data_IF_432667883439
#
_entry.id   IF_432667883439
#
_cell.length_a   1.000
_cell.length_b   1.000
_cell.length_c   1.000
_cell.angle_alpha   90.00
_cell.angle_beta   90.00
_cell.angle_gamma   90.00
#
_symmetry.space_group_name_H-M   'P 1'
#
loop_
_entity.id
_entity.type
_entity.pdbx_description
1 polymer ?
#
# COMPACT_ATOMS: atom_id res chain seq x y z
N UNK A 1 -20.23 -25.61 -12.63
CA UNK A 1 -20.85 -24.93 -11.77
C UNK A 1 -21.97 -23.99 -11.72
N UNK A 2 -22.78 -24.50 -10.58
CA UNK A 2 -24.45 -23.82 -10.81
C UNK A 2 -24.18 -22.52 -10.22
N UNK A 3 -25.10 -21.78 -10.51
CA UNK A 3 -25.29 -20.15 -10.27
C UNK A 3 -25.71 -20.10 -8.60
N UNK A 4 -25.96 -20.98 -8.14
CA UNK A 4 -26.22 -21.04 -6.25
C UNK A 4 -25.25 -20.66 -5.84
N UNK A 5 -24.14 -21.75 -6.35
CA UNK A 5 -22.47 -21.90 -5.79
C UNK A 5 -21.66 -20.63 -6.28
N UNK A 6 -22.24 -19.85 -7.35
CA UNK A 6 -21.45 -18.89 -7.86
C UNK A 6 -21.62 -17.42 -6.78
N UNK A 7 -22.96 -17.50 -6.81
CA UNK A 7 -23.53 -16.61 -5.51
C UNK A 7 -23.11 -16.87 -4.03
N UNK A 8 -23.27 -17.86 -3.60
CA UNK A 8 -22.22 -18.19 -2.65
C UNK A 8 -20.79 -17.71 -2.69
N UNK A 9 -20.61 -18.27 -3.50
CA UNK A 9 -18.39 -17.49 -3.75
C UNK A 9 -18.38 -15.65 -3.61
N UNK A 10 -19.76 -15.04 -4.45
CA UNK A 10 -19.70 -13.79 -4.75
C UNK A 10 -20.14 -13.19 -3.06
N UNK A 11 -20.73 -14.03 -2.17
CA UNK A 11 -21.43 -13.36 -0.84
C UNK A 11 -19.93 -13.06 0.04
N UNK A 12 -18.98 -14.49 -0.29
CA UNK A 12 -18.28 -14.50 0.36
C UNK A 12 -17.14 -13.86 0.25
N UNK A 13 -16.80 -13.61 -0.77
CA UNK A 13 -15.93 -12.66 -1.43
C UNK A 13 -16.36 -11.22 -0.98
N UNK A 14 -17.50 -10.40 -1.09
CA UNK A 14 -18.15 -9.15 -0.30
C UNK A 14 -17.65 -8.93 0.54
N UNK A 15 -18.06 -10.13 1.89
CA UNK A 15 -17.82 -10.33 3.08
C UNK A 15 -16.53 -10.24 3.48
N UNK A 16 -15.60 -10.33 2.15
CA UNK A 16 -13.28 -10.53 2.54
C UNK A 16 -13.42 -9.16 2.07
N UNK A 17 -13.91 -8.79 1.48
CA UNK A 17 -13.70 -7.26 1.03
C UNK A 17 -14.20 -6.19 2.46
N UNK A 18 -15.37 -6.61 2.96
CA UNK A 18 -15.66 -5.91 4.18
C UNK A 18 -14.45 -5.70 5.29
N UNK A 19 -14.42 -6.79 5.52
CA UNK A 19 -13.51 -7.04 6.53
C UNK A 19 -11.79 -6.34 6.38
N UNK A 20 -11.20 -6.46 4.71
CA UNK A 20 -10.56 -5.23 4.16
C UNK A 20 -10.87 -3.41 4.85
N UNK A 21 -11.94 -3.33 4.10
CA UNK A 21 -12.38 -2.06 4.48
C UNK A 21 -12.55 -1.88 6.07
N UNK A 22 -12.98 -2.30 7.16
CA UNK A 22 -12.92 -2.37 8.44
C UNK A 22 -11.45 -2.18 9.18
N UNK A 23 -10.64 -3.06 8.52
CA UNK A 23 -9.17 -2.95 8.72
C UNK A 23 -8.65 -1.94 8.01
N UNK A 24 -9.11 -0.86 7.22
CA UNK A 24 -8.39 0.32 6.92
C UNK A 24 -8.94 1.48 6.99
N UNK A 25 -10.49 1.32 7.84
CA UNK A 25 -10.81 2.10 8.27
C UNK A 25 -10.50 2.41 10.20
N UNK A 26 -9.97 1.06 10.63
CA UNK A 26 -9.03 1.24 12.18
C UNK A 26 -7.80 1.29 12.06
N UNK A 27 -6.74 1.54 10.94
CA UNK A 27 -5.86 1.53 11.01
C UNK A 27 -5.86 3.11 11.65
N UNK A 28 -4.37 3.08 12.18
CA UNK A 28 -3.75 4.20 12.82
C UNK A 28 -2.39 4.55 12.07
N UNK A 29 -1.82 5.68 12.38
CA UNK A 29 -0.76 6.45 12.11
C UNK A 29 0.47 5.40 12.05
N UNK A 30 0.25 4.76 12.91
CA UNK A 30 1.55 3.62 13.36
C UNK A 30 1.17 1.87 12.97
N UNK A 31 0.46 2.02 12.21
CA UNK A 31 0.34 0.28 11.64
C UNK A 31 1.53 -0.59 11.41
N UNK A 32 2.07 -1.88 11.81
CA UNK A 32 3.00 -2.56 11.45
C UNK A 32 2.90 -2.58 9.73
N UNK A 33 4.01 -2.23 9.60
CA UNK A 33 4.05 -2.64 7.33
C UNK A 33 3.99 -3.84 7.54
N UNK A 34 4.22 -5.03 8.70
CA UNK A 34 3.95 -6.23 7.90
C UNK A 34 2.49 -6.88 7.92
N UNK A 35 1.44 -6.02 8.52
CA UNK A 35 -0.29 -6.19 8.32
C UNK A 35 -0.53 -5.64 6.94
N UNK A 36 0.07 -4.91 6.47
CA UNK A 36 -0.06 -3.52 5.72
C UNK A 36 0.51 -4.61 4.25
N UNK A 37 1.30 -5.49 4.23
CA UNK A 37 1.97 -6.25 3.58
C UNK A 37 0.75 -7.65 2.97
N UNK A 38 0.29 -7.99 4.69
CA UNK A 38 -0.55 -8.97 4.47
C UNK A 38 -1.79 -8.81 4.18
N UNK A 39 -2.32 -7.83 4.17
CA UNK A 39 -3.23 -7.40 3.14
C UNK A 39 -3.49 -6.85 2.19
N UNK A 40 -2.41 -6.36 1.07
CA UNK A 40 -2.10 -6.66 0.36
C UNK A 40 -2.17 -7.54 -0.40
N UNK A 41 -1.46 -8.46 0.06
CA UNK A 41 -1.47 -10.16 -0.12
C UNK A 41 -2.85 -10.85 -0.89
N UNK A 42 -3.77 -10.46 0.55
CA UNK A 42 -5.24 -10.58 0.24
C UNK A 42 -6.01 -10.31 -0.40
N UNK A 43 -5.96 -8.66 -1.21
CA UNK A 43 -6.33 -8.31 -1.60
C UNK A 43 -5.65 -8.81 -3.36
N UNK A 44 -4.67 -9.06 -3.67
CA UNK A 44 -4.32 -9.74 -4.84
C UNK A 44 -4.59 -11.33 -4.62
N UNK A 45 -5.31 -11.97 -3.74
CA UNK A 45 -5.60 -13.11 -4.07
C UNK A 45 -6.95 -13.14 -4.26
N UNK A 46 -8.14 -11.71 -3.49
CA UNK A 46 -9.36 -11.36 -3.76
C UNK A 46 -9.67 -11.16 -5.31
N UNK A 47 -8.72 -10.57 -6.28
CA UNK A 47 -8.42 -9.98 -7.40
C UNK A 47 -9.16 -11.78 -8.47
N UNK A 48 -7.56 -12.40 -8.24
CA UNK A 48 -7.39 -13.75 -8.52
C UNK A 48 -8.86 -14.52 -8.44
N UNK A 49 -9.31 -14.15 -8.03
CA UNK A 49 -10.61 -15.04 -7.03
C UNK A 49 -11.86 -14.52 -7.84
N UNK A 50 -11.85 -13.13 -8.11
CA UNK A 50 -12.84 -12.24 -9.07
C UNK A 50 -12.50 -13.24 -10.85
N UNK A 51 -11.45 -13.20 -11.11
CA UNK A 51 -11.19 -13.30 -12.22
C UNK A 51 -11.41 -14.85 -12.54
N UNK A 52 -11.38 -15.94 -11.31
CA UNK A 52 -11.97 -17.13 -11.44
C UNK A 52 -13.40 -17.15 -11.28
N UNK A 53 -14.13 -15.94 -11.03
CA UNK A 53 -15.59 -16.23 -11.00
C UNK A 53 -15.86 -15.79 -12.22
N UNK A 54 -15.51 -15.08 -12.94
CA UNK A 54 -15.39 -14.31 -14.34
C UNK A 54 -15.79 -15.51 -15.54
N UNK A 55 -14.72 -16.42 -15.21
CA UNK A 55 -14.56 -17.50 -15.59
C UNK A 55 -15.24 -18.59 -15.59
N UNK A 56 -15.65 -19.01 -14.58
CA UNK A 56 -17.04 -19.75 -14.30
C UNK A 56 -18.11 -19.85 -14.34
N UNK A 57 -18.73 -18.18 -14.56
CA UNK A 57 -19.93 -17.81 -14.98
C UNK A 57 -19.80 -17.82 -16.58
N UNK A 58 -18.87 -17.41 -17.54
CA UNK A 58 -18.85 -17.61 -18.79
C UNK A 58 -18.92 -19.02 -19.23
N UNK A 59 -18.64 -19.77 -18.48
CA UNK A 59 -18.74 -21.68 -18.67
C UNK A 59 -20.11 -22.17 -18.34
N UNK A 60 -21.36 -21.04 -17.51
CA UNK A 60 -22.98 -21.74 -17.34
C UNK A 60 -23.57 -20.80 -18.50
N UNK A 61 -24.04 -21.79 -18.94
CA UNK A 61 -25.31 -21.72 -19.55
C UNK A 61 -26.32 -21.12 -18.76
N UNK A 62 -26.49 -19.78 -18.85
CA UNK A 62 -27.96 -19.58 -17.81
C UNK A 62 -28.98 -19.13 -18.82
N UNK A 63 -30.47 -19.71 -18.10
CA UNK A 63 -31.55 -19.44 -19.04
C UNK A 63 -31.96 -18.15 -19.02
N UNK A 64 -31.39 -17.50 -18.25
CA UNK A 64 -31.68 -16.06 -17.09
C UNK A 64 -30.92 -15.10 -16.96
N UNK A 65 -30.75 -14.33 -18.83
CA UNK A 65 -29.57 -13.26 -19.17
C UNK A 65 -29.12 -11.87 -17.83
N UNK A 66 -30.34 -11.65 -17.34
CA UNK A 66 -31.08 -10.94 -16.25
C UNK A 66 -30.02 -11.30 -14.74
N UNK A 67 -29.83 -12.28 -14.76
CA UNK A 67 -29.18 -13.19 -13.26
C UNK A 67 -27.79 -12.99 -13.53
N UNK A 68 -26.99 -13.20 -14.70
CA UNK A 68 -25.70 -13.09 -15.09
C UNK A 68 -25.13 -11.79 -14.82
N UNK A 69 -25.74 -10.84 -15.62
CA UNK A 69 -25.79 -9.15 -15.69
C UNK A 69 -25.35 -8.86 -14.40
N UNK A 70 -26.68 -8.96 -13.49
CA UNK A 70 -26.51 -8.85 -12.42
C UNK A 70 -24.98 -9.12 -11.23
N UNK A 71 -24.78 -10.48 -11.81
CA UNK A 71 -23.33 -11.31 -11.18
C UNK A 71 -22.66 -10.35 -11.74
N UNK A 72 -21.99 -9.78 -13.10
CA UNK A 72 -21.33 -9.38 -13.58
C UNK A 72 -21.17 -7.97 -13.24
N UNK A 73 -21.73 -7.37 -13.04
CA UNK A 73 -22.02 -5.79 -13.12
C UNK A 73 -21.24 -5.78 -10.90
N UNK A 74 -22.29 -7.10 -9.81
CA UNK A 74 -21.49 -7.14 -8.78
C UNK A 74 -20.06 -7.43 -8.83
N UNK A 75 -19.67 -8.36 -9.83
CA UNK A 75 -18.31 -9.00 -10.06
C UNK A 75 -17.42 -7.37 -10.25
N UNK A 76 -17.87 -6.63 -11.31
CA UNK A 76 -16.95 -5.45 -11.10
C UNK A 76 -17.17 -4.38 -10.44
N UNK A 77 -18.10 -4.35 -9.65
CA UNK A 77 -18.24 -3.59 -8.33
C UNK A 77 -17.08 -4.21 -7.11
N UNK A 78 -16.88 -5.25 -7.42
CA UNK A 78 -16.25 -6.26 -6.13
C UNK A 78 -14.90 -5.84 -6.26
N UNK A 79 -14.61 -5.30 -7.59
CA UNK A 79 -13.00 -5.44 -8.40
C UNK A 79 -12.80 -3.73 -8.35
N UNK A 80 -13.29 -2.96 -8.67
CA UNK A 80 -12.92 -1.41 -8.57
C UNK A 80 -13.27 -1.62 -6.75
N UNK A 81 -13.93 -1.85 -6.24
CA UNK A 81 -13.86 -1.29 -4.71
C UNK A 81 -12.11 -2.05 -3.99
N UNK A 82 -11.97 -3.40 -4.51
CA UNK A 82 -10.57 -3.68 -4.35
C UNK A 82 -9.46 -2.86 -5.17
N UNK A 83 -9.76 -2.40 -6.37
CA UNK A 83 -8.47 -1.57 -6.70
C UNK A 83 -7.98 -0.67 -6.02
N UNK A 84 -8.85 0.36 -5.52
CA UNK A 84 -9.40 1.42 -4.51
C UNK A 84 -8.68 1.25 -3.36
N UNK A 85 -8.96 0.04 -2.30
CA UNK A 85 -8.39 -0.38 -1.11
C UNK A 85 -6.79 -0.63 -1.31
N UNK A 86 -6.43 -1.32 -2.84
CA UNK A 86 -5.03 -1.92 -3.09
C UNK A 86 -4.23 -0.06 -3.29
N UNK A 87 -4.72 0.93 -3.63
CA UNK A 87 -3.94 1.78 -3.33
C UNK A 87 -4.00 2.55 -1.99
N UNK A 88 -4.95 2.66 -1.26
CA UNK A 88 -5.11 3.07 0.16
C UNK A 88 -4.33 2.38 0.91
N UNK A 89 -3.85 1.06 0.86
CA UNK A 89 -2.95 0.58 1.39
C UNK A 89 -1.90 0.60 1.08
N UNK A 90 -1.48 0.15 -0.08
CA UNK A 90 0.21 1.24 -0.84
C UNK A 90 0.13 2.79 -0.33
N UNK A 91 -0.40 3.58 -0.20
CA UNK A 91 0.14 4.72 0.25
C UNK A 91 0.14 4.73 1.74
N UNK A 92 -0.89 4.24 2.35
CA UNK A 92 -0.03 3.93 4.22
C UNK A 92 1.25 3.48 4.59
N UNK A 93 1.04 2.31 3.38
CA UNK A 93 2.42 1.27 3.52
C UNK A 93 3.87 2.48 3.08
N UNK A 94 3.47 3.09 2.11
CA UNK A 94 5.03 4.42 1.80
C UNK A 94 4.88 4.97 2.89
N UNK A 95 3.60 5.88 3.25
CA UNK A 95 3.72 6.73 4.58
C UNK A 95 4.44 6.35 5.79
N UNK A 96 4.57 4.98 6.00
CA UNK A 96 4.79 4.29 7.03
C UNK A 96 6.24 4.49 7.08
N UNK A 97 6.71 3.81 6.19
CA UNK A 97 8.38 3.66 5.56
C UNK A 97 8.64 5.19 5.79
N UNK A 98 8.61 5.92 5.46
CA UNK A 98 9.36 7.32 5.68
C UNK A 98 9.34 8.07 6.38
N UNK A 99 8.13 7.52 7.60
CA UNK A 99 8.25 7.68 8.85
C UNK A 99 9.37 7.12 9.88
N UNK A 100 9.50 6.02 9.26
CA UNK A 100 10.57 5.10 9.91
C UNK A 100 12.31 5.41 9.46
N UNK A 101 12.02 6.10 8.30
CA UNK A 101 13.88 6.77 7.69
C UNK A 101 13.84 8.08 8.46
N UNK A 102 13.01 8.64 8.53
CA UNK A 102 13.22 10.07 9.70
C UNK A 102 13.44 9.85 10.82
N UNK A 103 12.75 8.95 11.76
CA UNK A 103 13.27 8.69 12.95
C UNK A 103 14.43 8.18 13.39
N UNK A 104 14.83 7.33 12.09
CA UNK A 104 16.43 6.93 12.17
C UNK A 104 17.30 7.69 11.90
N UNK A 105 16.88 8.85 11.04
CA UNK A 105 17.73 10.10 11.07
C UNK A 105 18.04 11.04 12.67
N UNK A 106 17.09 11.11 13.15
CA UNK A 106 16.94 11.85 13.81
C UNK A 106 17.70 11.20 14.96
N UNK A 107 17.80 10.01 15.40
CA UNK A 107 18.44 9.18 16.23
C UNK A 107 19.79 9.20 15.88
N UNK A 108 20.62 9.03 15.39
CA UNK A 108 21.80 9.20 14.94
C UNK A 108 22.54 10.46 15.18
N UNK A 109 21.46 11.59 14.80
CA UNK A 109 22.13 12.91 15.32
C UNK A 109 21.91 13.07 16.86
N UNK A 110 20.91 12.58 18.15
CA UNK A 110 20.74 12.37 19.68
C UNK A 110 22.35 11.23 20.04
N UNK A 111 22.63 10.29 19.02
CA UNK A 111 23.95 9.45 19.87
C UNK A 111 25.23 10.46 19.44
N UNK A 112 25.09 11.23 18.68
CA UNK A 112 26.78 11.89 18.79
C UNK A 112 26.68 13.00 19.42
N UNK A 113 26.10 13.61 20.50
CA UNK A 113 26.48 14.60 21.37
C UNK A 113 27.17 14.13 22.90
N UNK A 114 27.91 13.17 22.25
CA UNK A 114 29.00 13.20 23.55
C UNK A 114 30.46 13.28 23.06
N UNK A 115 30.50 13.93 21.93
CA UNK A 115 31.56 14.87 21.42
C UNK A 115 31.92 16.02 20.36
N UNK A 116 31.21 17.47 21.05
CA UNK A 116 31.96 18.16 20.05
C UNK A 116 32.37 18.24 18.71
N UNK A 117 32.21 17.62 18.11
CA UNK A 117 33.36 17.09 16.83
C UNK A 117 33.49 18.89 16.06
N UNK A 118 35.13 19.33 16.71
CA UNK A 118 35.40 20.51 16.27
C UNK A 118 36.10 20.06 14.98
N UNK A 119 35.38 20.70 13.74
CA UNK A 119 35.56 20.57 12.19
C UNK A 119 36.53 21.51 12.49
N UNK A 120 37.37 21.75 12.73
CA UNK A 120 38.80 23.01 12.26
C UNK A 120 38.74 23.38 10.81
N UNK A 121 37.59 24.03 10.67
CA UNK A 121 38.41 24.69 9.36
C UNK A 121 39.46 24.84 9.16
N UNK A 122 39.96 24.31 7.58
CA UNK A 122 41.62 24.33 7.55
C UNK A 122 41.69 26.30 6.98
N UNK A 123 42.71 26.85 7.47
CA UNK A 123 42.74 28.16 7.30
C UNK A 123 43.21 28.53 5.86
N UNK A 124 42.15 29.53 5.62
CA UNK A 124 42.54 30.03 4.13
C UNK A 124 44.04 30.88 3.81
N UNK A 125 44.28 30.19 2.99
CA UNK A 125 45.72 30.82 2.80
C UNK A 125 45.31 32.17 1.52
N UNK A 126 45.53 33.38 2.43
CA UNK A 126 45.29 34.42 1.34
C UNK A 126 46.50 34.93 0.94
N UNK A 127 46.48 35.22 -0.46
CA UNK A 127 47.64 35.83 -0.91
C UNK A 127 48.17 36.74 -0.81
N UNK A 128 49.63 36.58 -0.52
CA UNK A 128 50.50 37.69 0.09
C UNK A 128 50.12 39.02 -1.43
N UNK A 129 49.82 40.44 -0.63
CA UNK A 129 49.95 41.51 -1.23
C UNK A 129 51.69 41.95 -1.54
N UNK A 130 51.53 41.60 -3.33
CA UNK A 130 53.06 42.34 -3.85
C UNK A 130 53.49 43.73 -3.50
N UNK A 131 54.21 44.07 -2.62
CA UNK A 131 54.10 45.58 -2.45
C UNK A 131 55.15 45.57 -3.62
N UNK A 132 54.58 46.39 -4.65
CA UNK A 132 55.04 47.18 -5.55
C UNK A 132 56.09 48.33 -5.10
N UNK A 133 57.55 48.02 -4.57
CA UNK A 133 58.51 49.40 -4.87
C UNK A 133 58.13 50.09 -5.29
N UNK A 134 58.10 50.99 -5.79
CA UNK A 134 58.63 52.58 -6.87
C UNK A 134 58.40 53.64 -5.41
#
# INVERSE_FOLDING_TARGET
MDIFKLNKAKTSLKGSITRIVIFMDNVSEHVDITELEVELKKIDQLQRKIEELKELLFGIETSKPTEEAEFEEDLYNCETHLDNLAVRVKKLRFNSINISLSVTAVEKNKYENGTFAQTKIPPIILPHPLFGKI
#
